data_IF_379866882260
#
_entry.id   IF_379866882260
#
_cell.length_a   1.000
_cell.length_b   1.000
_cell.length_c   1.000
_cell.angle_alpha   90.00
_cell.angle_beta   90.00
_cell.angle_gamma   90.00
#
_symmetry.space_group_name_H-M   'P 1'
#
loop_
_entity.id
_entity.type
_entity.pdbx_description
1 polymer ?
#
# COMPACT_ATOMS: atom_id res chain seq x y z
N UNK A 1 -6.24 4.11 -0.43
CA UNK A 1 -6.77 4.21 -1.45
C UNK A 1 -7.99 4.94 -1.59
N UNK A 2 -7.86 6.09 -1.98
CA UNK A 2 -8.89 7.13 -1.86
C UNK A 2 -8.44 8.22 -0.86
N UNK A 3 -8.49 8.04 0.65
CA UNK A 3 -7.56 8.43 1.90
C UNK A 3 -6.34 8.62 1.75
N UNK A 4 -5.54 7.87 1.04
CA UNK A 4 -3.89 7.93 1.82
C UNK A 4 -3.14 8.32 0.38
N UNK A 5 -2.34 9.27 1.02
CA UNK A 5 -1.23 10.16 0.43
C UNK A 5 -0.07 9.53 0.07
N UNK A 6 0.46 9.22 -1.06
CA UNK A 6 1.54 8.51 -1.21
C UNK A 6 2.75 9.46 -1.65
N UNK A 7 3.90 9.58 -1.14
CA UNK A 7 5.06 10.64 -2.05
C UNK A 7 6.14 9.62 -2.44
N UNK A 8 6.96 9.73 -3.19
CA UNK A 8 7.79 9.17 -3.68
C UNK A 8 9.11 9.65 -4.51
N UNK A 9 10.30 9.86 -4.25
CA UNK A 9 10.89 11.06 -5.23
C UNK A 9 12.48 10.37 -4.57
N UNK A 10 13.74 10.35 -5.57
CA UNK A 10 14.63 10.01 -5.82
C UNK A 10 15.67 11.01 -4.58
N UNK A 11 15.39 11.93 -4.34
CA UNK A 11 15.86 12.84 -3.51
C UNK A 11 15.32 12.68 -2.27
N UNK A 12 16.13 13.33 -0.81
CA UNK A 12 15.62 14.00 0.17
C UNK A 12 14.99 14.96 0.15
N UNK A 13 16.12 16.21 -0.74
CA UNK A 13 15.47 17.29 -0.46
C UNK A 13 14.41 17.46 -1.83
N UNK A 14 14.13 17.12 -3.03
CA UNK A 14 12.84 16.81 -3.94
C UNK A 14 12.05 16.38 -2.78
N UNK A 15 12.17 15.37 -1.86
CA UNK A 15 10.79 14.77 -0.61
C UNK A 15 10.42 15.58 -0.29
N UNK A 16 11.52 16.92 0.51
CA UNK A 16 11.15 17.59 1.52
C UNK A 16 10.40 18.73 0.79
N UNK A 17 10.46 18.57 -0.22
CA UNK A 17 9.92 20.36 -1.10
C UNK A 17 8.42 19.85 -1.41
N UNK A 18 7.95 18.87 -2.25
CA UNK A 18 7.08 17.86 -2.43
C UNK A 18 6.22 17.54 -0.77
N UNK A 19 6.86 16.90 0.15
CA UNK A 19 5.86 16.52 1.10
C UNK A 19 5.27 18.06 2.18
N UNK A 20 6.15 19.26 2.15
CA UNK A 20 5.85 20.86 2.48
C UNK A 20 4.39 21.22 0.92
N UNK A 21 4.86 21.01 -0.03
CA UNK A 21 3.74 21.59 -0.96
C UNK A 21 2.44 20.50 -0.87
N UNK A 22 2.66 19.80 -0.58
CA UNK A 22 1.35 18.39 -0.27
C UNK A 22 0.38 18.99 0.59
N UNK A 23 0.99 19.39 1.70
CA UNK A 23 0.61 19.64 3.07
C UNK A 23 0.46 20.84 3.48
N UNK A 24 0.41 21.52 2.41
CA UNK A 24 -0.15 23.01 2.45
C UNK A 24 -0.96 23.27 1.28
N UNK A 25 -1.20 21.99 0.06
CA UNK A 25 -2.64 21.86 -0.47
C UNK A 25 -3.31 21.25 0.23
N UNK A 26 -3.15 20.48 0.82
CA UNK A 26 -4.45 19.50 1.79
C UNK A 26 -5.11 20.75 2.95
N UNK A 27 -4.29 21.55 3.19
CA UNK A 27 -4.53 22.74 4.18
C UNK A 27 -5.65 23.79 3.58
N UNK A 28 -5.14 24.35 2.54
CA UNK A 28 -6.07 25.08 1.26
C UNK A 28 -7.49 24.37 1.12
N UNK A 29 -7.34 22.97 0.86
CA UNK A 29 -8.37 22.18 0.73
C UNK A 29 -9.47 22.02 1.84
N UNK A 30 -8.78 22.12 3.14
CA UNK A 30 -9.39 21.74 4.18
C UNK A 30 -9.27 20.31 4.20
N UNK A 31 -8.20 19.49 3.87
CA UNK A 31 -8.24 18.13 4.36
C UNK A 31 -7.28 17.92 5.60
N UNK A 32 -7.66 17.10 6.36
CA UNK A 32 -7.03 17.15 7.77
C UNK A 32 -6.18 15.57 7.92
N UNK A 33 -4.86 15.50 8.19
CA UNK A 33 -3.71 14.21 7.91
C UNK A 33 -3.87 13.76 9.49
N UNK A 34 -3.85 12.55 9.70
CA UNK A 34 -3.61 12.15 10.82
C UNK A 34 -2.38 12.02 11.16
N UNK A 35 -1.61 12.54 12.06
CA UNK A 35 -0.17 12.39 13.06
C UNK A 35 0.03 11.22 12.77
N UNK A 36 -0.98 10.23 13.88
CA UNK A 36 -0.53 9.15 14.48
C UNK A 36 -0.34 7.99 13.11
N UNK A 37 -1.06 8.31 12.06
CA UNK A 37 -0.46 8.01 10.53
C UNK A 37 0.24 8.14 9.40
N UNK A 38 0.88 9.54 10.25
CA UNK A 38 1.78 9.61 9.27
C UNK A 38 3.58 8.82 9.26
N UNK A 39 4.19 8.61 8.09
CA UNK A 39 4.76 8.17 8.29
C UNK A 39 5.99 8.89 7.13
N UNK A 40 7.00 9.14 7.59
CA UNK A 40 7.63 10.29 6.67
C UNK A 40 9.12 9.23 6.50
N UNK A 41 10.19 9.43 5.19
CA UNK A 41 11.16 9.16 4.97
C UNK A 41 11.64 8.14 5.17
N UNK A 42 10.40 7.26 5.10
CA UNK A 42 10.59 5.54 5.23
C UNK A 42 11.27 5.13 3.36
N UNK A 43 12.38 4.35 3.50
CA UNK A 43 13.14 3.62 2.95
C UNK A 43 12.08 2.41 2.14
N UNK A 44 10.92 1.78 2.87
CA UNK A 44 9.98 0.77 2.60
C UNK A 44 8.68 1.41 3.41
N UNK A 45 7.76 0.96 2.07
CA UNK A 45 6.51 1.46 2.59
C UNK A 45 5.42 0.59 1.89
N UNK A 46 4.28 0.41 2.94
CA UNK A 46 3.45 -1.03 2.63
C UNK A 46 1.93 0.28 2.43
N UNK A 47 1.55 -0.46 1.40
CA UNK A 47 0.46 0.38 0.55
C UNK A 47 -0.41 -0.49 -0.36
N UNK A 48 -1.36 -0.66 -0.02
CA UNK A 48 -2.97 -1.35 -1.10
C UNK A 48 -1.95 -2.98 -0.79
N UNK A 49 -1.36 -3.60 0.07
CA UNK A 49 -1.26 -5.01 0.39
C UNK A 49 0.17 -5.17 -0.74
N UNK A 50 0.54 -4.04 -0.85
CA UNK A 50 2.17 -3.98 -2.00
C UNK A 50 3.36 -3.91 -0.53
N UNK A 51 4.46 -3.89 -1.26
CA UNK A 51 5.75 -2.78 -0.55
C UNK A 51 6.48 -2.25 -1.18
N UNK A 52 6.33 -1.01 -0.80
CA UNK A 52 7.80 -0.40 -2.25
C UNK A 52 8.73 -0.21 -1.19
N UNK A 53 9.75 -0.58 -2.11
CA UNK A 53 11.22 -0.55 -1.85
C UNK A 53 12.04 0.31 -2.98
N UNK A 54 13.56 0.60 -2.33
CA UNK A 54 14.44 1.14 -3.53
C UNK A 54 14.78 -0.18 -4.02
N UNK A 55 14.63 -1.63 -4.30
CA UNK A 55 14.29 -2.47 -4.87
C UNK A 55 13.07 -2.66 -6.52
N UNK A 56 12.33 -2.27 -5.51
CA UNK A 56 10.78 -1.98 -6.58
C UNK A 56 9.78 -2.26 -5.28
N UNK A 57 9.04 -2.71 -6.06
CA UNK A 57 7.35 -2.90 -6.12
C UNK A 57 7.10 -4.52 -5.79
N UNK A 58 6.72 -5.56 -4.41
CA UNK A 58 6.70 -6.66 -3.95
C UNK A 58 5.18 -6.76 -3.44
N UNK A 59 4.54 -7.76 -3.82
CA UNK A 59 2.94 -8.39 -2.67
C UNK A 59 3.82 -8.18 -1.18
N UNK A 60 3.28 -8.04 -0.50
CA UNK A 60 3.16 -7.60 1.02
C UNK A 60 2.84 -9.46 1.51
N UNK A 61 3.88 -9.76 2.01
CA UNK A 61 4.39 -11.21 2.33
C UNK A 61 3.63 -12.11 3.30
N UNK A 62 2.78 -10.92 4.15
CA UNK A 62 1.67 -11.02 5.13
C UNK A 62 0.26 -11.35 4.21
N UNK A 63 0.14 -11.12 3.05
CA UNK A 63 -1.37 -11.14 2.01
C UNK A 63 -0.65 -12.52 1.92
N UNK A 64 0.34 -13.11 1.28
CA UNK A 64 0.82 -14.45 0.60
C UNK A 64 0.82 -15.05 1.62
N UNK A 65 1.17 -14.78 3.08
CA UNK A 65 1.15 -15.82 3.74
C UNK A 65 0.05 -15.94 4.37
N UNK A 66 -1.25 -15.63 4.78
CA UNK A 66 -2.46 -15.63 4.56
C UNK A 66 -3.35 -16.02 3.27
N UNK A 67 -2.98 -15.99 2.04
CA UNK A 67 -3.37 -16.59 0.84
C UNK A 67 -3.01 -18.48 1.11
N UNK A 68 -1.73 -18.60 1.55
CA UNK A 68 -0.97 -19.71 1.88
C UNK A 68 -1.37 -20.42 2.45
N UNK A 69 -1.76 -20.14 3.79
CA UNK A 69 -2.50 -20.43 5.24
C UNK A 69 -3.87 -20.90 4.69
N UNK A 70 -4.95 -20.34 3.72
CA UNK A 70 -5.99 -20.53 3.54
C UNK A 70 -6.63 -21.98 4.03
N UNK A 71 -7.64 -21.99 4.92
CA UNK A 71 -8.43 -23.13 4.74
C UNK A 71 -8.93 -23.41 3.46
N UNK A 72 -8.97 -25.09 3.19
CA UNK A 72 -9.19 -25.62 1.54
C UNK A 72 -11.03 -25.16 1.64
N UNK A 73 -11.27 -24.16 0.49
CA UNK A 73 -13.01 -24.29 0.51
C UNK A 73 -13.78 -25.09 0.27
N UNK A 74 -14.90 -25.55 1.31
CA UNK A 74 -15.68 -26.24 1.68
C UNK A 74 -17.06 -26.13 0.72
N UNK A 75 -17.45 -25.06 0.43
CA UNK A 75 -18.65 -24.48 -0.16
C UNK A 75 -18.26 -23.38 -1.59
N UNK A 76 -19.15 -22.92 -1.92
CA UNK A 76 -19.33 -22.37 -3.32
C UNK A 76 -18.91 -21.01 -2.99
N UNK A 77 -19.40 -20.88 -1.72
CA UNK A 77 -18.74 -18.91 -2.02
C UNK A 77 -17.44 -18.68 -1.29
N UNK A 78 -17.10 -19.73 -0.32
CA UNK A 78 -15.67 -19.71 0.03
C UNK A 78 -14.68 -19.64 -1.22
N UNK A 79 -14.96 -20.42 -2.12
CA UNK A 79 -14.13 -20.82 -3.06
C UNK A 79 -13.86 -19.46 -3.81
N UNK A 80 -15.01 -18.65 -4.41
CA UNK A 80 -15.14 -17.65 -4.81
C UNK A 80 -14.69 -16.12 -4.27
N UNK A 81 -14.85 -16.53 -2.71
CA UNK A 81 -13.49 -15.68 -2.12
C UNK A 81 -12.34 -15.73 -2.18
N UNK A 82 -11.78 -16.83 -2.07
CA UNK A 82 -10.47 -17.59 -2.26
C UNK A 82 -9.79 -16.90 -3.83
N UNK A 83 -10.82 -17.19 -4.70
CA UNK A 83 -10.43 -17.19 -6.33
C UNK A 83 -10.16 -15.20 -6.35
N UNK A 84 -11.07 -14.63 -5.62
CA UNK A 84 -10.91 -13.51 -5.96
C UNK A 84 -9.67 -12.72 -4.99
N UNK A 85 -9.60 -13.36 -3.95
CA UNK A 85 -8.32 -12.56 -3.14
C UNK A 85 -6.92 -13.14 -4.01
N UNK A 86 -6.96 -14.33 -4.47
CA UNK A 86 -6.03 -14.91 -5.67
C UNK A 86 -5.71 -13.75 -6.83
N UNK A 87 -6.28 -13.84 -7.21
CA UNK A 87 -6.70 -12.76 -8.47
C UNK A 87 -6.23 -11.69 -8.01
N UNK A 88 -6.23 -10.91 -7.03
CA UNK A 88 -5.58 -9.60 -6.62
C UNK A 88 -3.89 -9.91 -6.70
N UNK A 89 -3.32 -11.06 -6.30
CA UNK A 89 -1.73 -11.35 -6.17
C UNK A 89 -1.34 -11.68 -7.80
N UNK A 90 -1.61 -12.29 -8.81
CA UNK A 90 -1.77 -12.58 -10.04
C UNK A 90 -0.39 -11.80 -10.39
N UNK A 91 -0.72 -10.87 -9.98
CA UNK A 91 0.88 -9.80 -10.91
C UNK A 91 2.06 -10.10 -10.51
N UNK A 92 1.71 -10.64 -9.45
CA UNK A 92 2.98 -11.18 -9.11
C UNK A 92 3.49 -12.18 -9.05
N UNK A 93 3.41 -13.48 -9.94
CA UNK A 93 3.16 -15.02 -9.63
C UNK A 93 3.10 -15.15 -10.47
N UNK A 94 4.42 -14.99 -11.75
CA UNK A 94 4.46 -15.51 -12.77
C UNK A 94 5.68 -16.16 -12.96
#
# INVERSE_FOLDING_TARGET
YLDDLLVTTTTLQEHIEIAVLAIDILEEAKFYISKEKMKFLQNMVKVLGRVITDDGITMDPDKIDTLSKWKVPTNWDLLCSFLGAASFLTDDVA
#
